data_IF_101368878987
#
_entry.id   IF_101368878987
#
_cell.length_a   1.000
_cell.length_b   1.000
_cell.length_c   1.000
_cell.angle_alpha   90.00
_cell.angle_beta   90.00
_cell.angle_gamma   90.00
#
_symmetry.space_group_name_H-M   'P 1'
#
loop_
_entity.id
_entity.type
_entity.pdbx_description
1 polymer ?
#
# COMPACT_ATOMS: atom_id res chain seq x y z
N UNK A 1 38.48 21.82 8.02
CA UNK A 1 37.40 22.99 8.01
C UNK A 1 36.24 21.96 7.73
N UNK A 2 35.41 21.72 8.55
CA UNK A 2 34.74 20.41 9.16
C UNK A 2 33.28 21.61 8.41
N UNK A 3 32.05 20.34 8.41
CA UNK A 3 30.81 20.59 8.74
C UNK A 3 30.12 21.21 7.14
N UNK A 4 28.43 21.14 7.20
CA UNK A 4 27.89 20.79 6.69
C UNK A 4 27.57 19.98 4.98
N UNK A 5 26.69 19.13 4.96
CA UNK A 5 25.30 18.77 4.90
C UNK A 5 24.25 17.43 5.58
N UNK A 6 24.55 17.37 7.16
CA UNK A 6 23.59 16.58 7.72
C UNK A 6 22.05 16.94 6.73
N UNK A 7 21.36 16.14 5.65
CA UNK A 7 20.35 15.82 4.90
C UNK A 7 20.20 14.31 4.97
N UNK A 8 19.74 13.72 5.64
CA UNK A 8 18.25 13.82 5.64
C UNK A 8 17.68 12.87 7.33
N UNK A 9 17.40 13.77 8.30
CA UNK A 9 16.57 12.90 8.91
C UNK A 9 15.14 13.76 9.24
N UNK A 10 14.45 13.11 9.15
CA UNK A 10 12.96 13.94 9.84
C UNK A 10 11.95 14.53 8.83
N UNK A 11 11.09 13.99 7.73
CA UNK A 11 9.86 13.91 7.97
C UNK A 11 8.92 12.59 8.30
N UNK A 12 8.60 12.50 9.40
CA UNK A 12 7.55 10.96 9.63
C UNK A 12 6.79 11.31 8.67
N UNK A 13 6.70 11.29 7.39
CA UNK A 13 6.06 10.87 6.42
C UNK A 13 6.29 8.93 6.63
N UNK A 14 4.76 8.69 6.83
CA UNK A 14 4.80 7.47 6.23
C UNK A 14 5.37 6.80 5.03
N UNK A 15 6.16 5.62 4.72
CA UNK A 15 6.94 5.12 3.96
C UNK A 15 5.95 5.10 2.51
N UNK A 16 6.23 5.67 1.23
CA UNK A 16 5.64 6.00 0.13
C UNK A 16 5.71 4.31 -0.29
N UNK A 17 4.09 3.87 -0.18
CA UNK A 17 3.94 2.56 -0.87
C UNK A 17 2.46 2.38 -1.39
N UNK A 18 2.27 1.54 -1.63
CA UNK A 18 1.06 0.37 -2.73
C UNK A 18 0.71 -0.67 -2.37
N UNK A 19 -0.13 -0.92 -1.41
CA UNK A 19 -0.02 -2.35 -1.15
C UNK A 19 -1.44 -2.51 -1.83
N UNK A 20 -1.08 -4.16 -1.99
CA UNK A 20 -2.42 -5.39 -2.18
C UNK A 20 -2.47 -6.63 -1.29
N UNK A 21 -4.06 -6.11 -0.08
CA UNK A 21 -3.84 -7.27 0.53
C UNK A 21 -5.07 -8.33 0.28
N UNK A 22 -5.06 -9.35 0.78
CA UNK A 22 -6.52 -10.00 0.94
C UNK A 22 -7.13 -9.76 2.17
N UNK A 23 -8.47 -9.26 2.37
CA UNK A 23 -9.23 -8.59 3.82
C UNK A 23 -9.27 -9.97 4.25
N UNK A 24 -9.40 -10.04 5.77
CA UNK A 24 -9.19 -11.22 6.57
C UNK A 24 -10.55 -10.62 7.07
N UNK A 25 -11.08 -11.82 7.82
CA UNK A 25 -12.61 -11.34 8.38
C UNK A 25 -11.75 -11.26 10.46
N UNK A 26 -12.47 -10.79 11.08
CA UNK A 26 -12.30 -10.98 12.35
C UNK A 26 -12.30 -12.52 12.76
N UNK A 27 -12.77 -13.44 12.83
CA UNK A 27 -12.17 -14.54 12.76
C UNK A 27 -10.85 -15.30 11.90
N UNK A 28 -10.30 -14.73 11.48
CA UNK A 28 -8.91 -14.96 10.57
C UNK A 28 -9.20 -15.80 9.87
N UNK A 29 -10.45 -15.74 8.75
CA UNK A 29 -10.42 -16.26 7.48
C UNK A 29 -10.51 -15.22 6.59
N UNK A 30 -10.21 -15.89 5.35
CA UNK A 30 -9.88 -15.35 4.17
C UNK A 30 -11.48 -14.90 3.60
N UNK A 31 -11.65 -13.36 3.65
CA UNK A 31 -12.75 -12.97 3.02
C UNK A 31 -13.26 -13.41 1.27
N UNK A 32 -13.03 -14.47 1.11
CA UNK A 32 -13.42 -15.25 0.05
C UNK A 32 -13.51 -14.25 -0.97
N UNK A 33 -12.73 -13.75 -2.32
CA UNK A 33 -12.88 -12.67 -3.13
C UNK A 33 -12.69 -10.90 -2.79
N UNK A 34 -12.81 -10.60 -1.58
CA UNK A 34 -12.32 -9.26 -1.16
C UNK A 34 -10.92 -8.83 -0.60
N UNK A 35 -10.54 -7.82 -1.80
CA UNK A 35 -8.87 -7.56 -1.64
C UNK A 35 -8.93 -6.02 -1.24
N UNK A 36 -7.87 -5.70 -0.45
CA UNK A 36 -7.72 -3.93 -0.23
C UNK A 36 -6.94 -3.54 -0.85
N UNK A 37 -6.69 -2.22 -1.40
CA UNK A 37 -5.40 -1.41 -1.86
C UNK A 37 -5.06 -0.43 -0.41
N UNK A 38 -3.85 -0.50 0.20
CA UNK A 38 -3.26 0.25 0.98
C UNK A 38 -2.24 1.25 0.26
N UNK A 39 -2.75 2.65 0.79
CA UNK A 39 -1.81 3.26 0.08
C UNK A 39 -1.46 4.60 1.00
N UNK A 40 0.06 4.58 1.34
CA UNK A 40 0.91 5.23 2.04
C UNK A 40 1.81 6.71 1.56
N UNK A 41 2.01 7.50 2.36
CA UNK A 41 2.79 8.54 1.76
C UNK A 41 2.42 9.36 0.60
N UNK A 42 2.98 9.90 0.05
CA UNK A 42 2.74 10.24 -1.47
C UNK A 42 1.33 9.96 -2.30
N UNK A 43 1.90 9.00 -2.63
CA UNK A 43 0.21 8.10 -3.32
C UNK A 43 -1.19 8.50 -2.32
N UNK A 44 -0.74 7.95 -1.06
CA UNK A 44 -2.36 8.43 -0.50
C UNK A 44 -2.81 9.94 -0.38
N UNK A 45 -1.53 10.65 -0.39
CA UNK A 45 -1.72 12.42 -0.35
C UNK A 45 -2.21 12.32 -1.70
N UNK A 46 -1.51 12.02 -2.78
CA UNK A 46 -1.88 12.48 -4.22
C UNK A 46 -3.67 12.09 -4.86
N UNK A 47 -3.75 10.86 -4.35
CA UNK A 47 -5.32 10.80 -4.65
C UNK A 47 -6.37 10.79 -3.53
N UNK A 48 -5.77 11.25 -2.29
CA UNK A 48 -6.90 11.72 -1.04
C UNK A 48 -7.70 10.25 -0.39
N UNK A 49 -6.62 9.27 -0.76
CA UNK A 49 -7.01 7.58 -0.54
C UNK A 49 -6.61 6.99 -0.02
N UNK A 50 -6.74 6.80 1.77
CA UNK A 50 -5.57 5.76 2.56
C UNK A 50 -5.70 4.45 2.48
N UNK A 51 -7.38 3.85 2.02
CA UNK A 51 -7.22 2.24 1.71
C UNK A 51 -8.91 2.54 0.48
N UNK A 52 -8.90 1.84 -0.51
CA UNK A 52 -10.07 1.06 -0.58
C UNK A 52 -10.21 -0.22 -1.28
N UNK A 53 -11.49 -0.72 -1.18
CA UNK A 53 -11.92 -2.17 -1.17
C UNK A 53 -12.19 -1.99 -2.85
N UNK A 54 -11.68 -3.83 -2.54
CA UNK A 54 -12.10 -4.69 -4.43
C UNK A 54 -12.93 -5.42 -4.07
N UNK A 55 -13.98 -5.74 -4.72
CA UNK A 55 -14.29 -7.60 -4.60
C UNK A 55 -13.68 -8.54 -5.65
N UNK A 56 -12.78 -8.17 -6.22
CA UNK A 56 -11.76 -8.89 -7.87
C UNK A 56 -10.38 -8.56 -7.33
N UNK A 57 -9.12 -9.14 -7.42
CA UNK A 57 -8.23 -9.62 -7.45
C UNK A 57 -7.62 -8.37 -9.05
N UNK A 58 -8.34 -8.00 -10.16
CA UNK A 58 -8.16 -7.46 -11.19
C UNK A 58 -8.22 -5.98 -10.75
N UNK A 59 -9.53 -5.83 -10.29
CA UNK A 59 -10.09 -4.19 -9.97
C UNK A 59 -8.93 -3.77 -9.02
N UNK A 60 -8.78 -4.41 -7.98
CA UNK A 60 -7.65 -3.94 -7.04
C UNK A 60 -6.24 -3.63 -7.31
N UNK A 61 -5.67 -4.40 -8.63
CA UNK A 61 -4.83 -4.19 -9.78
C UNK A 61 -5.11 -3.54 -10.59
N UNK A 62 -5.75 -3.23 -11.13
CA UNK A 62 -5.99 -1.65 -11.81
C UNK A 62 -5.89 -0.45 -11.03
N UNK A 63 -6.32 -0.39 -10.27
CA UNK A 63 -6.21 0.56 -9.84
C UNK A 63 -4.99 0.77 -8.80
N UNK A 64 -4.51 0.25 -8.50
CA UNK A 64 -3.00 0.03 -8.02
C UNK A 64 -2.23 0.34 -8.96
N UNK A 65 -2.28 0.04 -10.29
CA UNK A 65 -1.36 0.64 -11.20
C UNK A 65 -1.53 1.66 -12.06
N UNK A 66 -2.89 2.11 -11.64
CA UNK A 66 -3.29 3.28 -12.02
C UNK A 66 -2.27 4.81 -11.19
N UNK A 67 -2.56 4.03 -9.72
CA UNK A 67 -1.70 4.60 -8.70
C UNK A 67 0.01 5.12 -9.15
N UNK A 68 0.38 3.67 -9.11
CA UNK A 68 1.84 3.44 -9.56
C UNK A 68 2.23 3.67 -10.69
N UNK A 69 1.59 4.11 -12.06
CA UNK A 69 1.90 5.29 -13.07
C UNK A 69 1.92 6.58 -12.79
N UNK A 70 1.03 7.24 -11.91
CA UNK A 70 1.27 8.18 -11.44
C UNK A 70 2.25 8.86 -10.69
N UNK A 71 2.39 7.98 -10.15
CA UNK A 71 3.28 8.48 -8.60
C UNK A 71 4.52 7.54 -8.63
N UNK A 72 4.74 6.65 -9.85
CA UNK A 72 6.53 5.87 -9.79
C UNK A 72 6.43 5.20 -8.86
N UNK A 73 5.70 4.90 -8.18
CA UNK A 73 6.10 3.70 -6.45
C UNK A 73 5.44 2.86 -7.12
N UNK A 74 6.11 1.51 -6.98
CA UNK A 74 5.90 -0.08 -6.82
C UNK A 74 4.66 -0.48 -6.08
N UNK A 75 4.50 -1.69 -7.03
CA UNK A 75 2.70 -2.06 -6.41
C UNK A 75 3.44 -3.29 -5.53
N UNK A 76 2.94 -3.37 -3.93
CA UNK A 76 3.43 -4.69 -3.22
C UNK A 76 2.61 -5.26 -2.80
N UNK A 77 2.38 -7.05 -3.55
CA UNK A 77 1.29 -7.64 -3.21
C UNK A 77 1.33 -8.30 -1.91
N UNK A 78 0.61 -7.85 -1.20
CA UNK A 78 0.38 -8.30 0.65
C UNK A 78 0.67 -9.88 0.80
N UNK A 79 1.69 -10.43 0.85
CA UNK A 79 2.03 -11.60 0.96
C UNK A 79 1.11 -12.31 2.44
N UNK A 80 -0.29 -12.59 2.29
CA UNK A 80 -0.74 -13.36 3.69
C UNK A 80 -0.02 -14.30 4.32
N UNK A 81 0.96 -14.17 5.04
CA UNK A 81 1.20 -15.54 5.66
C UNK A 81 -0.09 -16.33 6.34
N UNK A 82 -0.10 -17.50 5.92
CA UNK A 82 -1.17 -18.40 6.59
C UNK A 82 -0.88 -18.53 8.03
N UNK A 83 -1.89 -18.26 8.61
CA UNK A 83 -1.86 -18.48 10.32
C UNK A 83 -1.33 -19.56 10.75
N UNK A 84 -1.43 -20.95 9.90
CA UNK A 84 -0.81 -22.13 10.25
C UNK A 84 0.66 -22.34 9.27
N UNK A 85 0.96 -20.98 9.35
CA UNK A 85 2.98 -21.44 8.52
C UNK A 85 3.72 -21.05 9.50
#
# INVERSE_FOLDING_TARGET
MNEHVNLLEQSGSEPNAITIDIKWDEDGNEDEGRYVVTLSGTPADEFAIDEEEFDRDVDAHAFAEEVSETTGIAITWGCAKPAWA
#
